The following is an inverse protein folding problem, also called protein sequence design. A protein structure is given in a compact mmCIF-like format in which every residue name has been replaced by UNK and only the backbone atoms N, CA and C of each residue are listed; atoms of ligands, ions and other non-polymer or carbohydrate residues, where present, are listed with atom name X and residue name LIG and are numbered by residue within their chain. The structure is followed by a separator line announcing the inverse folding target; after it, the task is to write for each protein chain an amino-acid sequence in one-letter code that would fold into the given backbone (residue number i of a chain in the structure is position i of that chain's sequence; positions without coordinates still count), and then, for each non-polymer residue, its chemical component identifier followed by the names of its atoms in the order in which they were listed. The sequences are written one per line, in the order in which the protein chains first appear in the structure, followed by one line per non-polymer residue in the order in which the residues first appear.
data_IF_609452607285
#
_entry.id   IF_609452607285
#
_cell.length_a   1.000
_cell.length_b   1.000
_cell.length_c   1.000
_cell.angle_alpha   90.00
_cell.angle_beta   90.00
_cell.angle_gamma   90.00
#
_symmetry.space_group_name_H-M   'P 1'
#
loop_
_entity.id
_entity.type
_entity.pdbx_description
1 polymer ?
#
# COMPACT_ATOMS: atom_id res chain seq x y z
N UNK A 1 9.60 -5.69 -5.53
CA UNK A 1 9.61 -7.13 -4.36
C UNK A 1 9.37 -6.49 -3.30
N UNK A 2 8.36 -7.10 -2.18
CA UNK A 2 7.59 -6.25 -0.92
C UNK A 2 8.29 -7.32 0.34
N UNK A 3 8.91 -7.06 1.24
CA UNK A 3 9.64 -8.01 2.20
C UNK A 3 8.86 -7.60 3.79
N UNK A 4 8.03 -8.75 3.96
CA UNK A 4 7.64 -8.47 5.10
C UNK A 4 7.80 -9.15 6.31
N UNK A 5 8.96 -9.40 7.51
CA UNK A 5 9.40 -10.41 7.91
C UNK A 5 10.31 -11.41 7.04
N UNK A 6 9.63 -12.65 6.84
CA UNK A 6 10.53 -13.67 6.16
C UNK A 6 9.61 -13.68 5.59
N UNK A 7 9.16 -13.08 4.76
CA UNK A 7 8.04 -13.38 3.55
C UNK A 7 8.08 -12.38 2.52
N UNK A 8 8.21 -12.51 1.01
CA UNK A 8 8.39 -12.07 -0.02
C UNK A 8 7.27 -12.49 -0.70
N UNK A 9 6.71 -11.42 -1.18
CA UNK A 9 5.92 -10.77 -2.19
C UNK A 9 5.98 -10.36 -3.52
N UNK A 10 6.15 -10.71 -5.06
CA UNK A 10 6.71 -10.53 -5.86
C UNK A 10 5.08 -9.95 -6.84
N UNK A 11 5.36 -8.78 -6.42
CA UNK A 11 3.92 -7.35 -6.65
C UNK A 11 3.61 -7.65 -7.59
N UNK A 12 4.48 -8.08 -9.19
CA UNK A 12 4.16 -8.30 -10.35
C UNK A 12 3.05 -9.67 -10.38
N UNK A 13 3.14 -10.58 -9.50
CA UNK A 13 2.59 -11.95 -9.57
C UNK A 13 0.81 -11.71 -9.80
N UNK A 14 0.73 -12.41 -10.89
CA UNK A 14 -1.32 -12.27 -11.27
C UNK A 14 -2.31 -12.53 -10.30
N UNK A 15 -1.44 -13.35 -9.42
CA UNK A 15 -2.66 -13.74 -8.05
C UNK A 15 -2.38 -13.32 -7.37
N UNK A 16 -1.88 -12.46 -6.99
CA UNK A 16 -1.02 -11.51 -5.50
C UNK A 16 -2.28 -10.07 -5.97
N UNK A 17 -3.14 -10.16 -4.78
CA UNK A 17 -4.01 -8.83 -4.65
C UNK A 17 -3.28 -7.82 -3.50
N UNK A 18 -2.95 -6.78 -3.69
CA UNK A 18 -3.58 -5.71 -2.40
C UNK A 18 -4.46 -5.33 -2.39
N UNK A 19 -5.20 -5.30 -0.75
CA UNK A 19 -5.98 -4.19 -0.51
C UNK A 19 -5.50 -2.91 0.30
N UNK A 20 -6.04 -1.98 0.21
CA UNK A 20 -5.70 -0.28 0.50
C UNK A 20 -6.86 0.26 0.88
N UNK A 21 -7.10 0.83 2.42
CA UNK A 21 -8.43 1.39 2.48
C UNK A 21 -8.20 2.56 4.29
N UNK A 22 -8.96 3.33 4.05
CA UNK A 22 -9.11 4.11 5.26
C UNK A 22 -10.54 3.96 6.04
N UNK A 23 -10.60 2.93 7.28
CA UNK A 23 -11.54 3.12 8.22
C UNK A 23 -11.48 4.48 8.81
N UNK A 24 -12.54 5.81 8.38
CA UNK A 24 -13.08 6.65 8.77
C UNK A 24 -12.64 7.00 9.80
N UNK A 25 -13.75 5.74 10.72
CA UNK A 25 -14.40 5.78 11.95
C UNK A 25 -13.52 5.98 13.32
N UNK A 26 -12.71 4.78 13.18
CA UNK A 26 -11.76 4.75 13.62
C UNK A 26 -10.35 5.37 13.46
N UNK A 27 -10.20 6.00 12.27
CA UNK A 27 -9.37 6.69 11.97
C UNK A 27 -7.88 5.65 11.65
N UNK A 28 -8.38 4.75 11.10
CA UNK A 28 -7.54 3.51 11.06
C UNK A 28 -6.86 2.85 9.17
N UNK A 29 -5.77 3.02 8.88
CA UNK A 29 -5.85 2.47 7.38
C UNK A 29 -5.67 0.78 7.51
N UNK A 30 -6.46 0.25 6.63
CA UNK A 30 -6.16 -1.12 6.60
C UNK A 30 -5.33 -1.46 4.95
N UNK A 31 -4.12 -2.68 5.24
CA UNK A 31 -3.96 -2.55 4.69
C UNK A 31 -3.48 -4.64 4.30
N UNK A 32 -3.68 -4.89 3.42
CA UNK A 32 -3.66 -6.72 3.24
C UNK A 32 -3.08 -6.74 1.45
N UNK A 33 -2.38 -8.69 2.20
CA UNK A 33 -2.18 -8.87 0.49
C UNK A 33 -2.66 -9.94 0.91
N UNK A 34 -2.77 -10.70 0.00
CA UNK A 34 -3.34 -12.11 -0.48
C UNK A 34 -2.85 -12.92 -1.54
N UNK A 35 -2.45 -13.87 -1.28
CA UNK A 35 -1.64 -15.07 -2.70
C UNK A 35 -1.91 -16.36 -2.05
N UNK A 36 -1.57 -16.73 -3.45
CA UNK A 36 -1.55 -18.63 -2.96
C UNK A 36 -0.39 -18.94 -2.15
N UNK A 37 0.31 -18.16 -1.75
CA UNK A 37 1.06 -18.98 -0.70
C UNK A 37 1.13 -18.00 0.24
N UNK A 38 -0.20 -17.13 0.98
CA UNK A 38 -0.30 -16.88 2.30
C UNK A 38 -1.09 -15.19 2.16
N UNK A 39 -1.40 -15.53 3.07
CA UNK A 39 -2.20 -14.23 3.15
C UNK A 39 -1.30 -13.02 4.37
N UNK A 40 -1.51 -11.76 4.16
CA UNK A 40 -1.03 -10.69 5.38
C UNK A 40 -2.08 -9.60 5.46
N UNK A 41 -1.83 -9.06 6.40
CA UNK A 41 -2.57 -7.79 6.95
C UNK A 41 -2.46 -7.47 7.99
N UNK A 42 -2.21 -6.23 8.49
CA UNK A 42 -2.23 -4.95 9.15
C UNK A 42 -3.47 -3.77 9.21
N UNK A 43 -3.64 -3.23 10.21
CA UNK A 43 -4.48 -2.22 10.89
C UNK A 43 -3.33 -1.31 11.90
N UNK A 44 -3.47 0.20 11.16
CA UNK A 44 -2.71 0.95 11.79
C UNK A 44 -3.20 2.32 12.03
N UNK A 45 -2.69 3.20 13.07
CA UNK A 45 -2.96 4.73 12.53
C UNK A 45 -3.28 5.46 10.99
N UNK A 46 -4.05 6.17 10.32
CA UNK A 46 -3.85 6.70 8.95
C UNK A 46 -3.09 7.94 9.75
N UNK A 47 -2.36 8.04 8.31
CA UNK A 47 -1.39 9.48 8.35
C UNK A 47 -2.27 10.80 8.82
N UNK A 48 -3.53 10.94 8.80
CA UNK A 48 -4.18 12.01 9.38
C UNK A 48 -4.53 11.82 10.48
N UNK A 49 -4.22 10.60 11.16
CA UNK A 49 -4.91 10.15 12.29
C UNK A 49 -5.06 11.02 13.69
N UNK A 50 -4.26 12.14 13.86
CA UNK A 50 -3.69 12.79 14.76
C UNK A 50 -4.45 14.30 14.75
N UNK A 51 -4.99 14.50 13.25
CA UNK A 51 -5.47 15.71 12.77
C UNK A 51 -6.74 15.78 13.21
N UNK A 52 -6.61 17.32 13.94
CA UNK A 52 -7.84 17.40 14.64
C UNK A 52 -9.28 17.99 13.44
N UNK A 53 -10.49 17.69 13.33
CA UNK A 53 -11.19 18.14 12.12
C UNK A 53 -10.67 17.67 10.59
N UNK A 54 -9.97 17.02 10.95
CA UNK A 54 -9.85 15.97 9.29
C UNK A 54 -10.49 15.92 8.04
N UNK A 55 -10.98 16.25 6.82
CA UNK A 55 -11.58 16.24 6.12
C UNK A 55 -10.83 15.05 5.03
N UNK A 56 -11.08 14.69 4.32
CA UNK A 56 -10.80 14.31 2.91
C UNK A 56 -10.82 15.16 2.08
N UNK A 57 -10.02 15.79 1.69
CA UNK A 57 -9.87 16.68 0.52
C UNK A 57 -8.77 16.01 -0.63
N UNK A 58 -9.10 16.73 -2.01
CA UNK A 58 -8.75 15.89 -3.55
C UNK A 58 -7.94 17.09 -3.58
N UNK A 59 -6.77 16.55 -3.96
CA UNK A 59 -6.19 15.24 -4.50
C UNK A 59 -5.67 14.20 -3.03
N UNK A 60 -5.77 13.48 -2.95
CA UNK A 60 -5.68 12.42 -2.00
C UNK A 60 -3.85 12.34 -2.09
N UNK A 61 -3.39 12.85 -0.82
CA UNK A 61 -1.76 12.54 -0.37
C UNK A 61 -1.23 11.23 0.13
N UNK A 62 -2.03 10.18 0.16
CA UNK A 62 -1.96 9.08 0.65
C UNK A 62 -0.65 8.15 0.17
N UNK A 63 -0.31 8.46 -1.01
CA UNK A 63 0.81 7.81 -1.37
C UNK A 63 2.05 8.31 -0.76
N UNK A 64 2.05 10.20 -0.34
CA UNK A 64 2.91 10.62 -0.59
C UNK A 64 3.59 10.50 1.09
N UNK A 65 2.44 10.53 2.16
CA UNK A 65 2.35 10.72 3.50
C UNK A 65 2.32 8.81 4.15
N UNK A 66 2.10 8.23 3.62
CA UNK A 66 1.98 6.88 3.87
C UNK A 66 2.87 5.69 2.74
N UNK A 67 3.68 4.83 3.46
CA UNK A 67 4.55 4.02 2.92
C UNK A 67 3.75 2.89 2.41
N UNK A 68 2.58 2.20 3.03
CA UNK A 68 1.36 1.05 2.08
C UNK A 68 1.20 1.99 1.06
N UNK A 69 0.32 3.04 1.35
CA UNK A 69 -0.12 3.35 0.45
C UNK A 69 0.75 3.79 -0.53
N UNK A 70 1.72 3.91 -1.16
CA UNK A 70 3.12 4.00 -1.82
C UNK A 70 3.10 3.14 -2.75
N UNK A 71 3.18 1.64 -1.89
CA UNK A 71 3.38 0.55 -2.29
C UNK A 71 2.56 0.26 -3.06
N UNK A 72 0.95 0.02 -2.82
CA UNK A 72 -0.08 0.09 -3.15
C UNK A 72 -0.59 0.81 -4.41
N UNK A 73 0.15 2.30 -4.45
CA UNK A 73 0.14 3.35 -6.08
C UNK A 73 1.18 2.14 -6.78
N UNK A 74 2.24 1.85 -6.55
CA UNK A 74 3.42 1.46 -6.97
C UNK A 74 2.52 -0.21 -8.20
N UNK A 75 1.96 -0.61 -6.97
CA UNK A 75 1.36 -1.96 -7.66
C UNK A 75 0.05 -1.78 -8.45
N UNK A 76 -0.57 -0.83 -8.59
CA UNK A 76 -1.85 -0.54 -9.03
C UNK A 76 -1.36 -0.12 -10.70
N UNK A 77 -0.32 0.57 -10.23
CA UNK A 77 0.00 1.64 -11.74
C UNK A 77 1.38 0.61 -12.54
N UNK A 78 0.99 0.05 -13.81
CA UNK A 78 2.03 -0.65 -13.94
C UNK A 78 3.33 -0.20 -14.49
N UNK A 79 2.71 1.46 -14.84
CA UNK A 79 3.92 1.96 -15.74
C UNK A 79 5.32 2.10 -14.47
N UNK A 80 4.65 2.38 -13.21
CA UNK A 80 5.50 2.57 -12.14
C UNK A 80 6.62 1.64 -11.79
N UNK A 81 5.78 0.95 -11.46
CA UNK A 81 6.53 -0.89 -11.11
C UNK A 81 7.53 -1.34 -12.51
N UNK A 82 7.39 -0.94 -13.66
CA UNK A 82 7.99 -1.36 -14.86
C UNK A 82 9.30 -0.26 -14.63
N UNK A 83 9.37 1.59 -14.75
CA UNK A 83 10.43 2.16 -14.41
C UNK A 83 10.66 1.78 -13.48
N UNK A 84 10.65 1.35 -12.23
CA UNK A 84 11.48 0.85 -11.08
C UNK A 84 12.56 0.08 -11.04
N UNK A 85 11.28 -1.04 -11.80
CA UNK A 85 12.23 -1.77 -12.22
C UNK A 85 13.34 -2.03 -12.91
N UNK A 86 13.58 -1.15 -14.23
CA UNK A 86 14.15 -1.02 -15.20
C UNK A 86 15.29 0.16 -14.09
N UNK A 87 15.06 0.73 -13.69
CA UNK A 87 16.13 1.84 -12.89
C UNK A 87 16.84 1.12 -12.10
N UNK A 88 16.70 0.05 -11.17
CA UNK A 88 16.90 -1.05 -10.27
C UNK A 88 18.03 -2.03 -10.69
N UNK A 89 17.54 -2.25 -11.83
CA UNK A 89 18.67 -3.62 -12.56
C UNK A 89 19.66 -2.91 -13.25
N UNK A 90 19.64 -1.59 -13.37
CA UNK A 90 20.72 -1.03 -14.49
C UNK A 90 21.78 -0.72 -13.06
#
# INVERSE_FOLDING_TARGET
MLQIDSQIWLLSAPQLKLHFHHDMRKRQTHFAITSPTGDFAIDYPAWWAEIPDFVPLEPEMDKDEDYLAHIYYVWQTPSINQSLLKRWTA
#
